data_IF_536610816621
#
_entry.id   IF_536610816621
#
_cell.length_a   1.000
_cell.length_b   1.000
_cell.length_c   1.000
_cell.angle_alpha   90.00
_cell.angle_beta   90.00
_cell.angle_gamma   90.00
#
_symmetry.space_group_name_H-M   'P 1'
#
loop_
_entity.id
_entity.type
_entity.pdbx_description
1 polymer ?
#
# COMPACT_ATOMS: atom_id res chain seq x y z
N UNK A 1 1.02 25.66 4.40
CA UNK A 1 2.02 24.41 3.63
C UNK A 1 1.01 23.11 3.36
N UNK A 2 1.19 23.23 1.53
CA UNK A 2 0.78 21.45 1.48
C UNK A 2 1.71 21.08 1.39
N UNK A 3 1.04 19.68 1.93
CA UNK A 3 2.12 18.15 1.74
C UNK A 3 1.36 17.61 0.42
N UNK A 4 2.24 16.85 -0.81
CA UNK A 4 1.78 16.09 -1.57
C UNK A 4 1.73 15.20 -1.15
N UNK A 5 0.54 14.65 -1.06
CA UNK A 5 -0.06 12.93 -0.40
C UNK A 5 0.13 11.93 -1.53
N UNK A 6 0.94 11.98 -2.91
CA UNK A 6 1.43 11.28 -3.78
C UNK A 6 2.57 11.38 -3.95
N UNK A 7 4.00 12.03 -3.20
CA UNK A 7 4.84 12.21 -2.88
C UNK A 7 5.41 10.98 -3.02
N UNK A 8 6.36 10.84 -3.42
CA UNK A 8 7.51 9.32 -3.36
C UNK A 8 9.17 9.18 -2.93
N UNK A 9 9.31 8.15 -2.10
CA UNK A 9 10.55 8.25 -1.75
C UNK A 9 11.70 7.84 -2.28
N UNK A 10 12.84 7.80 -2.08
CA UNK A 10 13.99 7.37 -3.12
C UNK A 10 14.08 5.92 -3.67
N UNK A 11 12.63 4.96 -3.03
CA UNK A 11 12.56 3.29 -3.25
C UNK A 11 11.05 3.73 -4.43
N UNK A 12 10.35 4.49 -4.24
CA UNK A 12 9.03 5.12 -4.98
C UNK A 12 8.22 4.64 -4.18
N UNK A 13 8.48 4.26 -2.81
CA UNK A 13 7.27 4.48 -2.16
C UNK A 13 6.23 5.59 -1.86
N UNK A 14 4.74 5.67 -1.93
CA UNK A 14 4.20 6.89 -1.28
C UNK A 14 3.72 6.58 -0.23
N UNK A 15 3.29 7.82 0.52
CA UNK A 15 2.95 7.50 1.75
C UNK A 15 1.66 6.43 1.63
N UNK A 16 0.83 5.90 1.19
CA UNK A 16 -0.30 5.02 0.82
C UNK A 16 0.55 3.57 0.70
N UNK A 17 1.85 3.11 0.57
CA UNK A 17 2.35 2.04 0.59
C UNK A 17 2.34 2.05 2.37
N UNK A 18 3.32 2.40 3.06
CA UNK A 18 3.48 3.02 3.89
C UNK A 18 2.29 2.20 4.99
N UNK A 19 0.48 2.72 4.71
CA UNK A 19 0.02 3.11 5.76
C UNK A 19 -0.63 1.51 5.34
N UNK A 20 -0.73 0.95 3.97
CA UNK A 20 -0.94 -0.03 3.56
C UNK A 20 0.17 -1.58 4.62
N UNK A 21 1.52 -1.04 4.55
CA UNK A 21 2.41 -1.80 5.08
C UNK A 21 2.33 -1.88 6.66
N UNK A 22 1.29 -1.16 6.90
CA UNK A 22 1.00 -1.47 9.21
C UNK A 22 -0.59 -1.68 8.95
N UNK A 23 -1.20 -1.78 7.86
CA UNK A 23 -2.76 -2.77 7.87
C UNK A 23 -3.62 -1.43 8.37
N UNK A 24 -2.82 -0.19 8.20
CA UNK A 24 -4.09 1.39 8.69
C UNK A 24 -4.96 2.19 7.59
N UNK A 25 -6.11 1.05 7.37
CA UNK A 25 -7.56 1.79 6.96
C UNK A 25 -8.07 2.86 7.17
N UNK A 26 -7.94 3.51 8.12
CA UNK A 26 -7.92 4.87 8.60
C UNK A 26 -7.45 5.81 7.77
N UNK A 27 -5.87 5.50 7.77
CA UNK A 27 -4.61 6.39 7.26
C UNK A 27 -5.22 6.47 6.03
N UNK A 28 -4.97 5.07 5.12
CA UNK A 28 -5.59 5.25 3.77
C UNK A 28 -6.46 5.45 3.10
N UNK A 29 -7.91 5.85 3.62
CA UNK A 29 -9.25 5.77 3.43
C UNK A 29 -9.16 7.76 3.75
N UNK A 30 -8.43 8.33 4.38
CA UNK A 30 -7.85 9.80 4.61
C UNK A 30 -7.14 10.19 3.56
N UNK A 31 -6.22 9.39 2.93
CA UNK A 31 -5.24 9.50 1.98
C UNK A 31 -5.82 10.20 0.82
N UNK A 32 -6.90 8.90 0.47
CA UNK A 32 -7.73 8.84 -0.83
C UNK A 32 -8.32 9.97 -0.69
N UNK A 33 -8.75 10.04 0.61
CA UNK A 33 -10.06 11.88 -0.14
C UNK A 33 -9.12 12.68 -0.08
N UNK A 34 -7.64 12.71 0.22
CA UNK A 34 -7.11 13.42 -0.03
C UNK A 34 -6.87 13.80 -1.89
N UNK A 35 -6.55 12.63 -2.37
CA UNK A 35 -6.55 12.71 -3.64
C UNK A 35 -5.34 11.38 -3.67
N UNK A 36 -4.76 11.00 -2.72
CA UNK A 36 -3.47 9.88 -3.02
C UNK A 36 -4.17 8.92 -3.98
N UNK A 37 -3.15 8.29 -5.21
CA UNK A 37 -3.27 7.56 -5.79
C UNK A 37 -2.77 6.22 -5.25
N UNK A 38 -3.97 5.04 -5.64
CA UNK A 38 -3.65 3.43 -4.58
C UNK A 38 -2.41 2.65 -5.46
N UNK A 39 -2.44 2.62 -7.06
CA UNK A 39 -1.85 2.42 -8.34
C UNK A 39 -0.37 2.37 -8.42
N UNK A 40 -0.07 3.40 -7.68
CA UNK A 40 1.77 3.49 -7.72
C UNK A 40 2.49 2.32 -7.28
N UNK A 41 4.05 2.20 -8.13
CA UNK A 41 4.37 0.82 -8.08
C UNK A 41 6.00 1.82 -7.82
N UNK A 42 6.36 0.58 -6.48
CA UNK A 42 7.58 1.10 -5.86
C UNK A 42 8.57 0.61 -7.02
N UNK A 43 9.86 1.35 -6.94
CA UNK A 43 11.02 0.57 -7.88
C UNK A 43 11.52 -0.67 -7.88
N UNK A 44 11.15 -1.67 -6.91
CA UNK A 44 11.10 -3.32 -6.87
C UNK A 44 9.70 -3.66 -7.27
N UNK A 45 9.20 -3.04 -7.87
CA UNK A 45 7.58 -3.96 -8.75
C UNK A 45 6.46 -3.78 -7.12
N UNK A 46 6.69 -3.95 -6.15
CA UNK A 46 5.97 -3.89 -5.34
C UNK A 46 4.53 -2.74 -5.33
N UNK A 47 3.61 -3.09 -5.84
CA UNK A 47 2.24 -2.16 -5.43
C UNK A 47 2.00 -1.82 -3.95
N UNK A 48 1.02 -0.98 -4.06
CA UNK A 48 0.10 -0.51 -2.70
C UNK A 48 -0.33 -2.21 -2.06
N UNK A 49 -0.91 -3.19 -2.66
CA UNK A 49 -1.70 -3.85 -2.08
C UNK A 49 -0.58 -5.05 -1.76
N UNK A 50 0.16 -5.17 -2.32
CA UNK A 50 1.56 -5.78 -2.41
C UNK A 50 2.06 -5.86 -0.89
N UNK A 51 1.70 -4.06 -0.26
CA UNK A 51 2.95 -3.68 1.29
C UNK A 51 1.89 -4.14 2.01
N UNK A 52 0.25 -4.57 1.69
CA UNK A 52 -0.45 -5.12 2.85
C UNK A 52 -0.53 -6.98 3.15
N UNK A 53 0.50 -7.22 2.14
CA UNK A 53 0.37 -9.24 1.54
C UNK A 53 1.86 -9.45 2.25
N UNK A 54 2.52 -8.65 2.45
CA UNK A 54 3.88 -9.21 3.75
C UNK A 54 5.03 -9.52 2.47
N UNK A 55 5.54 -8.65 0.86
CA UNK A 55 6.42 -9.15 0.33
C UNK A 55 7.85 -8.47 1.16
N UNK A 56 7.56 -7.75 1.77
CA UNK A 56 9.03 -7.15 2.36
C UNK A 56 9.01 -7.07 3.90
N UNK A 57 7.93 -7.88 4.93
CA UNK A 57 7.88 -7.43 6.15
C UNK A 57 7.19 -9.21 6.62
N UNK A 58 8.28 -9.98 7.56
CA UNK A 58 7.62 -10.93 8.06
C UNK A 58 6.16 -10.89 8.62
N UNK A 59 5.41 -9.73 8.17
CA UNK A 59 4.29 -9.82 9.40
C UNK A 59 2.98 -10.62 8.23
N UNK A 60 2.11 -11.25 9.21
CA UNK A 60 1.12 -11.96 8.30
C UNK A 60 0.20 -11.01 7.46
N UNK A 61 -0.36 -10.97 6.54
CA UNK A 61 -1.05 -10.47 5.54
C UNK A 61 -2.45 -9.66 6.69
N UNK A 62 -2.43 -8.37 5.96
CA UNK A 62 -4.10 -8.01 6.42
C UNK A 62 -4.86 -7.69 5.25
N UNK A 63 -5.61 -9.20 5.44
CA UNK A 63 -7.00 -8.75 4.03
C UNK A 63 -7.51 -8.40 3.67
N UNK A 64 -8.45 -7.72 4.92
CA UNK A 64 -9.40 -6.40 5.00
C UNK A 64 -9.00 -5.19 4.83
N UNK A 65 -7.08 -5.08 4.64
CA UNK A 65 -6.37 -3.74 3.35
C UNK A 65 -5.96 -4.36 2.51
N UNK A 66 -5.87 -5.49 2.39
CA UNK A 66 -5.55 -5.94 0.94
C UNK A 66 -7.01 -5.72 -0.06
N UNK A 67 -7.97 -5.90 0.20
CA UNK A 67 -9.16 -6.09 -0.66
C UNK A 67 -9.65 -4.84 -0.59
N UNK A 68 -9.21 -3.71 0.95
CA UNK A 68 -9.56 -2.00 0.38
C UNK A 68 -8.78 -1.71 -0.36
N UNK A 69 -7.48 -2.15 -0.85
CA UNK A 69 -6.21 -1.29 -1.51
C UNK A 69 -6.83 -2.24 -3.45
N UNK A 70 -7.25 -3.31 -3.42
CA UNK A 70 -7.97 -3.81 -4.41
C UNK A 70 -9.30 -3.07 -5.04
N UNK A 71 -10.29 -2.88 -4.19
CA UNK A 71 -11.35 -2.01 -4.60
C UNK A 71 -10.74 -0.70 -5.15
N UNK A 72 -9.86 0.03 -4.86
CA UNK A 72 -8.93 1.03 -5.16
C UNK A 72 -8.53 1.19 -6.60
N UNK A 73 -8.38 0.24 -6.90
CA UNK A 73 -7.69 -0.18 -8.10
C UNK A 73 -6.08 -0.91 -8.24
N UNK A 74 -5.44 -0.97 -6.67
CA UNK A 74 -4.05 -1.27 -6.38
C UNK A 74 -4.23 -2.85 -7.02
N UNK A 75 -3.30 -3.71 -7.76
CA UNK A 75 -3.27 -4.84 -8.40
C UNK A 75 -2.79 -5.73 -6.64
N UNK A 76 -2.94 -6.62 -6.70
CA UNK A 76 -1.97 -7.66 -5.76
C UNK A 76 -1.31 -8.53 -6.48
N UNK A 77 -0.06 -9.24 -6.52
CA UNK A 77 0.87 -9.28 -7.15
C UNK A 77 0.82 -11.01 -6.32
N UNK A 78 0.08 -11.14 -5.19
CA UNK A 78 0.07 -12.85 -4.84
C UNK A 78 1.41 -13.18 -3.84
N UNK A 79 2.19 -12.66 -3.80
CA UNK A 79 3.88 -12.69 -3.46
C UNK A 79 3.30 -12.96 -2.07
N UNK A 80 3.13 -13.15 -1.38
CA UNK A 80 3.28 -13.11 0.25
C UNK A 80 4.09 -14.47 0.91
N UNK A 81 5.12 -13.62 1.28
CA UNK A 81 6.15 -14.40 2.38
C UNK A 81 5.81 -15.31 3.06
N UNK A 82 4.80 -14.98 3.99
CA UNK A 82 4.29 -16.04 5.04
C UNK A 82 3.20 -16.54 5.39
N UNK A 83 2.36 -16.63 4.04
CA UNK A 83 0.98 -17.40 3.93
C UNK A 83 1.16 -18.87 3.90
N UNK A 84 2.35 -19.27 4.14
CA UNK A 84 2.12 -20.72 4.75
C UNK A 84 1.31 -21.60 5.90
#
# INVERSE_FOLDING_TARGET
>A
MGADVNARDANGFSPLHWAASRGDNEVILYLVDKGAEATFVSRRGHTTADMANGPVQRISPFPSTIALLESLGSGNNNNCVSCE
#
